data_IF_397134515466
#
_entry.id   IF_397134515466
#
_cell.length_a   1.000
_cell.length_b   1.000
_cell.length_c   1.000
_cell.angle_alpha   90.00
_cell.angle_beta   90.00
_cell.angle_gamma   90.00
#
_symmetry.space_group_name_H-M   'P 1'
#
loop_
_entity.id
_entity.type
_entity.pdbx_description
1 polymer ?
#
# COMPACT_ATOMS: atom_id res chain seq x y z
N UNK A 1 -18.80 8.23 -4.49
CA UNK A 1 -18.86 8.24 -6.83
C UNK A 1 -17.55 7.73 -7.08
N UNK A 2 -17.96 6.19 -7.72
CA UNK A 2 -16.98 6.05 -8.26
C UNK A 2 -16.12 6.19 -9.14
N UNK A 3 -14.88 5.99 -9.90
CA UNK A 3 -13.67 6.62 -10.56
C UNK A 3 -13.04 5.45 -11.12
N UNK A 4 -13.32 5.07 -12.41
CA UNK A 4 -12.10 4.56 -13.44
C UNK A 4 -11.57 4.89 -13.83
N UNK A 5 -9.86 4.74 -14.05
CA UNK A 5 -8.71 5.32 -14.75
C UNK A 5 -9.20 4.60 -16.18
N UNK A 6 -7.89 5.00 -17.10
CA UNK A 6 -8.17 5.13 -18.61
C UNK A 6 -7.42 3.86 -18.68
N UNK A 7 -6.95 2.76 -17.97
CA UNK A 7 -6.81 1.41 -17.91
C UNK A 7 -7.60 0.36 -17.49
N UNK A 8 -9.00 1.12 -17.43
CA UNK A 8 -10.00 -0.64 -17.25
C UNK A 8 -10.34 -1.13 -16.26
N UNK A 9 -9.71 -0.46 -14.86
CA UNK A 9 -10.08 -1.29 -13.58
C UNK A 9 -10.85 -0.13 -12.93
N UNK A 10 -11.63 -0.55 -12.26
CA UNK A 10 -12.29 -0.41 -11.23
C UNK A 10 -12.18 -1.23 -9.68
N UNK A 11 -11.76 -0.57 -8.82
CA UNK A 11 -11.53 -1.24 -7.87
C UNK A 11 -12.82 -1.15 -6.72
N UNK A 12 -13.61 -1.89 -6.85
CA UNK A 12 -14.65 -1.62 -5.97
C UNK A 12 -15.12 -2.19 -5.20
N UNK A 13 -13.90 -1.37 -4.10
CA UNK A 13 -13.87 -1.64 -2.66
C UNK A 13 -12.33 -2.34 -2.15
N UNK A 14 -11.75 -1.93 -2.61
CA UNK A 14 -10.60 -2.19 -1.71
C UNK A 14 -9.70 -1.35 -0.86
N UNK A 15 -9.49 -1.58 0.35
CA UNK A 15 -8.63 -0.72 1.45
C UNK A 15 -7.67 0.11 0.54
N UNK A 16 -7.41 1.18 0.84
CA UNK A 16 -6.59 2.31 0.49
C UNK A 16 -5.89 3.05 1.64
N UNK A 17 -4.77 3.18 2.22
CA UNK A 17 -4.03 3.82 3.49
C UNK A 17 -2.90 4.69 2.10
N UNK A 18 -3.55 6.01 2.40
CA UNK A 18 -2.26 7.34 1.41
C UNK A 18 -1.22 7.81 2.67
N UNK A 19 -0.26 7.76 1.81
CA UNK A 19 0.19 8.20 2.91
C UNK A 19 1.27 9.13 2.28
N UNK A 20 1.50 10.59 3.07
CA UNK A 20 1.95 11.85 2.77
C UNK A 20 3.48 12.01 3.19
N UNK A 21 4.49 13.06 2.88
CA UNK A 21 5.64 13.41 2.80
C UNK A 21 6.03 14.08 4.25
N UNK A 22 4.65 14.75 4.45
CA UNK A 22 4.84 15.12 6.17
C UNK A 22 4.33 13.90 6.66
N UNK A 23 3.63 13.57 6.83
CA UNK A 23 3.64 12.27 7.66
C UNK A 23 1.96 12.13 7.98
N UNK A 24 1.53 12.91 7.18
CA UNK A 24 -0.34 12.91 7.12
C UNK A 24 -1.11 11.60 6.62
N UNK A 25 -2.33 11.00 7.00
CA UNK A 25 -2.44 10.18 6.18
C UNK A 25 -3.65 10.09 5.80
N UNK A 26 -4.41 9.46 4.83
CA UNK A 26 -6.07 9.35 4.48
C UNK A 26 -6.25 7.70 4.20
N UNK A 27 -7.77 7.61 4.94
CA UNK A 27 -8.52 5.83 4.35
C UNK A 27 -9.80 6.26 4.24
N UNK A 28 -9.76 5.20 3.05
CA UNK A 28 -11.24 5.24 2.64
C UNK A 28 -11.72 4.07 3.61
N UNK A 29 -13.31 4.47 3.49
CA UNK A 29 -14.43 3.64 4.14
C UNK A 29 -13.61 1.76 4.17
N UNK A 30 -13.25 1.23 3.10
CA UNK A 30 -12.64 0.26 3.39
C UNK A 30 -11.55 -0.12 3.89
N UNK A 31 -10.80 1.04 4.36
CA UNK A 31 -9.34 1.01 5.38
C UNK A 31 -9.94 1.19 6.83
N UNK A 32 -11.50 1.33 7.14
CA UNK A 32 -11.18 2.21 8.46
C UNK A 32 -11.19 0.89 9.61
N UNK A 33 -9.94 2.16 10.35
CA UNK A 33 -9.53 1.19 11.77
C UNK A 33 -8.01 1.18 11.40
N UNK A 34 -7.39 0.89 9.57
CA UNK A 34 -6.30 1.34 9.62
C UNK A 34 -5.27 2.41 10.36
N UNK A 35 -3.94 2.91 10.79
CA UNK A 35 -3.26 3.46 11.67
C UNK A 35 -2.34 3.63 10.87
N UNK A 36 -1.70 4.96 10.31
CA UNK A 36 -0.56 4.61 10.53
C UNK A 36 0.27 5.29 11.16
N UNK A 37 1.59 5.18 11.64
CA UNK A 37 2.57 6.07 12.21
C UNK A 37 3.47 6.30 11.49
N UNK A 38 4.23 7.51 11.75
CA UNK A 38 5.47 7.53 11.14
C UNK A 38 6.85 7.23 12.04
N UNK A 39 7.55 6.60 11.99
CA UNK A 39 9.04 6.04 12.56
C UNK A 39 10.32 6.28 12.57
N UNK A 40 10.24 6.99 11.05
CA UNK A 40 11.43 7.84 10.73
C UNK A 40 11.19 8.60 9.15
N UNK A 41 12.12 9.11 8.65
CA UNK A 41 12.69 9.35 7.24
C UNK A 41 12.26 8.24 6.04
N UNK A 42 10.99 8.40 5.99
CA UNK A 42 10.26 7.53 4.45
C UNK A 42 10.38 5.61 4.99
N UNK A 43 10.23 5.92 7.09
CA UNK A 43 9.54 4.33 7.23
C UNK A 43 8.57 4.68 8.25
N UNK A 44 7.43 4.30 7.53
CA UNK A 44 6.18 4.04 8.27
C UNK A 44 5.63 2.37 9.15
N UNK A 45 4.71 3.03 10.34
CA UNK A 45 4.51 1.46 10.64
C UNK A 45 3.03 1.90 10.64
N UNK A 46 2.09 0.62 10.25
CA UNK A 46 0.81 0.55 9.85
C UNK A 46 0.24 -0.79 10.39
N UNK A 47 -0.72 -0.75 11.46
CA UNK A 47 -1.66 -1.40 12.30
C UNK A 47 -2.97 -1.34 11.47
N UNK A 48 -3.82 -2.33 12.21
CA UNK A 48 -5.29 -2.75 11.98
C UNK A 48 -5.89 -3.13 10.51
N UNK A 49 -4.79 -3.86 10.08
CA UNK A 49 -4.63 -4.19 8.57
C UNK A 49 -4.27 -5.34 8.66
N UNK A 50 -4.97 -6.30 7.82
CA UNK A 50 -4.48 -8.29 7.29
C UNK A 50 -3.05 -8.33 7.27
N UNK A 51 -2.59 -7.11 6.58
CA UNK A 51 -1.03 -7.30 5.97
C UNK A 51 -1.75 -6.66 4.11
N UNK A 52 -0.20 -6.41 3.31
CA UNK A 52 -0.73 -6.25 2.18
C UNK A 52 -0.56 -8.11 1.31
N UNK A 53 -1.99 -8.07 0.45
CA UNK A 53 -2.39 -9.20 -0.02
C UNK A 53 -1.92 -10.60 0.60
N UNK A 54 -2.46 -10.65 1.74
CA UNK A 54 -2.72 -11.92 2.75
C UNK A 54 -2.78 -13.19 2.42
N UNK A 55 -4.02 -13.19 1.17
CA UNK A 55 -4.25 -14.60 0.53
C UNK A 55 -3.01 -14.80 -0.77
N UNK A 56 -2.29 -14.36 -1.06
CA UNK A 56 -0.96 -14.22 -1.79
C UNK A 56 -1.61 -14.47 -3.71
N UNK A 57 -2.72 -13.73 -3.63
CA UNK A 57 -3.54 -14.05 -4.99
C UNK A 57 -3.02 -12.73 -6.18
N UNK A 58 -1.81 -11.77 -5.10
CA UNK A 58 -1.52 -10.75 -6.23
C UNK A 58 -0.25 -10.54 -6.52
N UNK A 59 0.36 -11.78 -6.65
CA UNK A 59 1.24 -12.20 -7.42
C UNK A 59 3.07 -12.66 -6.71
N UNK A 60 3.90 -12.07 -7.38
CA UNK A 60 5.48 -12.62 -6.70
C UNK A 60 5.08 -11.49 -5.80
N UNK A 61 5.93 -11.19 -4.27
CA UNK A 61 6.02 -10.40 -3.57
C UNK A 61 4.80 -9.34 -2.81
N UNK A 62 4.27 -10.51 -2.95
CA UNK A 62 2.46 -9.41 -2.46
C UNK A 62 1.95 -8.72 -3.63
N UNK A 63 2.14 -8.60 -4.65
CA UNK A 63 2.27 -7.59 -5.48
C UNK A 63 2.50 -6.26 -5.45
N UNK A 64 3.47 -6.18 -4.69
CA UNK A 64 4.50 -4.85 -4.58
C UNK A 64 4.62 -4.46 -6.10
N UNK A 65 4.38 -3.27 -5.87
CA UNK A 65 4.95 -2.35 -7.12
C UNK A 65 5.36 -1.24 -6.87
N UNK A 66 6.62 -0.72 -7.79
CA UNK A 66 7.30 0.66 -7.23
C UNK A 66 7.64 1.13 -8.42
N UNK A 67 7.93 2.73 -8.19
CA UNK A 67 8.12 3.47 -9.25
C UNK A 67 9.83 2.89 -10.23
N UNK A 68 9.38 2.84 -11.56
CA UNK A 68 10.60 2.57 -12.37
C UNK A 68 10.56 3.47 -13.56
N UNK A 69 11.96 3.28 -13.55
CA UNK A 69 12.53 4.33 -14.30
C UNK A 69 12.68 3.95 -16.13
N UNK A 70 13.02 4.69 -17.19
CA UNK A 70 12.66 4.38 -18.48
C UNK A 70 13.66 3.31 -18.67
N UNK A 71 14.23 2.02 -18.00
CA UNK A 71 14.83 0.83 -19.13
C UNK A 71 13.78 -0.28 -17.92
N UNK A 72 13.11 0.29 -16.90
CA UNK A 72 12.17 -0.96 -16.77
C UNK A 72 12.38 -1.73 -14.89
N UNK A 73 13.87 -0.76 -14.59
CA UNK A 73 14.31 -1.14 -13.12
C UNK A 73 13.60 -0.35 -12.24
N UNK A 74 13.57 -0.87 -11.21
CA UNK A 74 12.98 -0.15 -9.78
C UNK A 74 13.93 1.06 -9.77
N UNK A 75 13.22 1.98 -9.10
CA UNK A 75 14.14 3.97 -8.41
C UNK A 75 14.07 3.32 -6.98
N UNK A 76 13.29 2.16 -6.44
CA UNK A 76 13.67 2.47 -5.37
C UNK A 76 13.33 0.74 -4.59
N UNK A 77 14.11 0.42 -3.39
CA UNK A 77 13.80 -0.89 -3.02
C UNK A 77 12.79 -1.00 -1.76
N UNK A 78 12.38 -2.04 -1.89
CA UNK A 78 11.44 -2.25 -0.35
C UNK A 78 11.63 -3.42 0.20
N UNK A 79 12.02 -3.11 1.44
CA UNK A 79 11.80 -4.12 2.52
C UNK A 79 11.10 -4.36 3.35
N UNK A 80 10.13 -5.17 3.13
CA UNK A 80 8.63 -5.77 4.04
C UNK A 80 9.21 -6.85 4.50
N UNK A 81 8.58 -6.96 5.85
CA UNK A 81 8.53 -7.87 6.83
C UNK A 81 7.10 -8.02 7.39
N UNK A 82 6.32 -9.01 7.65
CA UNK A 82 4.95 -9.41 8.17
C UNK A 82 5.84 -9.53 9.87
N UNK A 83 5.27 -8.80 10.62
CA UNK A 83 5.55 -8.99 12.36
C UNK A 83 4.78 -10.36 12.61
N UNK A 84 5.22 -10.88 13.57
CA UNK A 84 5.02 -11.82 13.79
C UNK A 84 3.26 -12.48 14.59
N UNK A 85 2.84 -11.03 15.05
CA UNK A 85 1.01 -10.82 15.39
C UNK A 85 0.83 -10.46 14.08
N UNK A 86 0.76 -10.16 12.93
CA UNK A 86 0.42 -10.14 12.19
C UNK A 86 0.85 -8.48 11.20
#
# INVERSE_FOLDING_TARGET
MYIVDGSGYYKKSSPIVQIYPDGHYDTNDESEGAEVSRTGTGQYHITGILGYNSDGAWGVNGGISVPKDNNGLELVYVDDRVQSDG
#
